data_IF_333821184352
#
_entry.id   IF_333821184352
#
_cell.length_a   1.000
_cell.length_b   1.000
_cell.length_c   1.000
_cell.angle_alpha   90.00
_cell.angle_beta   90.00
_cell.angle_gamma   90.00
#
_symmetry.space_group_name_H-M   'P 1'
#
loop_
_entity.id
_entity.type
_entity.pdbx_description
1 polymer ?
#
# COMPACT_ATOMS: atom_id res chain seq x y z
N UNK A 1 1.74 -17.39 13.78
CA UNK A 1 1.45 -16.21 13.88
C UNK A 1 0.49 -15.96 12.50
N UNK A 2 -0.32 -15.60 12.64
CA UNK A 2 -1.63 -15.39 11.75
C UNK A 2 -1.40 -13.62 10.99
N UNK A 3 -0.82 -13.56 9.78
CA UNK A 3 -1.13 -11.84 9.48
C UNK A 3 -1.70 -12.34 8.18
N UNK A 4 -2.32 -10.85 7.70
CA UNK A 4 -3.92 -10.80 6.30
C UNK A 4 -2.99 -9.67 5.41
N UNK A 5 -2.53 -10.48 4.54
CA UNK A 5 -1.93 -9.78 3.69
C UNK A 5 -2.87 -8.68 2.53
N UNK A 6 -3.33 -7.17 2.86
CA UNK A 6 -3.90 -6.33 2.05
C UNK A 6 -3.71 -5.51 0.82
N UNK A 7 -4.64 -6.15 0.06
CA UNK A 7 -3.95 -5.10 -1.64
C UNK A 7 -5.24 -4.50 -1.97
N UNK A 8 -4.45 -2.94 -2.15
CA UNK A 8 -5.74 -2.05 -2.59
C UNK A 8 -5.17 -1.78 -3.66
N UNK A 9 -6.51 -1.80 -4.85
CA UNK A 9 -5.99 -1.33 -6.76
C UNK A 9 -6.82 -0.63 -6.70
N UNK A 10 -6.09 0.74 -7.36
CA UNK A 10 -6.44 1.76 -8.15
C UNK A 10 -6.93 1.84 -8.86
N UNK A 11 -8.14 2.16 -9.25
CA UNK A 11 -8.82 2.44 -11.03
C UNK A 11 -9.22 1.37 -11.43
N UNK A 12 -9.53 -0.17 -10.50
CA UNK A 12 -9.36 -1.07 -11.27
C UNK A 12 -8.13 -1.71 -12.40
N UNK A 13 -6.94 -0.65 -11.91
CA UNK A 13 -5.78 -1.40 -12.71
C UNK A 13 -4.87 -1.99 -11.88
N UNK A 14 -4.56 -2.89 -12.31
CA UNK A 14 -4.04 -3.85 -11.18
C UNK A 14 -2.20 -3.80 -11.11
N UNK A 15 -2.14 -3.05 -11.80
CA UNK A 15 -0.63 -2.19 -11.83
C UNK A 15 -0.55 -0.73 -11.30
N UNK A 16 -1.81 -0.46 -10.70
CA UNK A 16 -1.83 0.46 -9.42
C UNK A 16 -2.33 0.12 -8.09
N UNK A 17 -1.00 -0.18 -7.69
CA UNK A 17 -1.47 -0.77 -6.02
C UNK A 17 -0.73 -0.33 -5.12
N UNK A 18 -1.29 -0.75 -3.90
CA UNK A 18 -1.08 -0.51 -2.59
C UNK A 18 -0.76 -1.93 -2.09
N UNK A 19 -0.02 -2.20 -1.36
CA UNK A 19 0.24 -3.57 -0.24
C UNK A 19 0.74 -3.33 1.10
N UNK A 20 -0.24 -3.85 1.83
CA UNK A 20 0.34 -4.35 3.06
C UNK A 20 0.29 -5.28 3.91
N UNK A 21 1.05 -5.41 4.68
CA UNK A 21 0.58 -7.03 5.94
C UNK A 21 0.47 -6.49 7.29
N UNK A 22 -1.54 -6.98 7.30
CA UNK A 22 -2.04 -6.83 8.76
C UNK A 22 -1.85 -7.90 9.65
N UNK A 23 -0.60 -7.38 10.42
CA UNK A 23 -0.51 -8.33 11.78
C UNK A 23 -1.88 -8.38 13.22
N UNK A 24 -1.94 -9.41 13.91
CA UNK A 24 -2.47 -9.42 15.32
C UNK A 24 -1.34 -9.47 15.90
N UNK A 25 -1.36 -8.55 17.27
CA UNK A 25 -0.38 -8.88 18.28
C UNK A 25 -0.73 -9.50 19.28
N UNK A 26 -0.39 -9.80 20.74
CA UNK A 26 -0.56 -10.67 21.75
C UNK A 26 -1.89 -9.92 22.74
N UNK A 27 -1.56 -8.08 21.91
CA UNK A 27 -2.68 -7.31 22.60
C UNK A 27 -3.71 -7.26 22.03
N UNK A 28 -4.09 -8.02 20.81
CA UNK A 28 -5.59 -8.06 20.31
C UNK A 28 -5.63 -7.19 19.42
N UNK A 29 -4.14 -6.13 19.21
CA UNK A 29 -4.43 -5.13 18.05
C UNK A 29 -4.39 -5.37 16.82
N UNK A 30 -4.75 -4.84 15.95
CA UNK A 30 -3.72 -5.27 14.40
C UNK A 30 -3.27 -3.78 14.10
N UNK A 31 -1.46 -4.15 13.79
CA UNK A 31 -0.84 -3.12 13.34
C UNK A 31 -0.78 -4.01 11.58
N UNK A 32 -0.47 -2.72 11.35
CA UNK A 32 0.08 -2.74 9.45
C UNK A 32 1.40 -2.48 9.92
N UNK A 33 2.40 -3.40 9.00
CA UNK A 33 3.70 -3.29 8.83
C UNK A 33 3.79 -2.09 7.96
N UNK A 34 5.10 -2.18 7.00
CA UNK A 34 5.55 -0.97 6.02
C UNK A 34 4.21 -1.47 4.76
N UNK A 35 4.03 -0.53 4.12
CA UNK A 35 3.55 -0.41 2.90
C UNK A 35 4.30 -0.78 1.49
N UNK A 36 4.02 -1.36 0.29
CA UNK A 36 4.86 -1.09 -0.87
C UNK A 36 3.67 -0.40 -1.54
N UNK A 37 3.91 0.24 -2.55
CA UNK A 37 3.37 1.03 -3.92
C UNK A 37 4.29 0.61 -5.06
N UNK A 38 3.27 -0.23 -6.23
CA UNK A 38 3.64 -0.17 -7.82
C UNK A 38 4.52 0.63 -8.23
N UNK A 39 5.55 0.66 -9.06
CA UNK A 39 6.29 0.86 -9.58
C UNK A 39 6.13 1.99 -10.80
N UNK A 40 4.47 2.01 -10.91
CA UNK A 40 3.31 2.68 -11.96
C UNK A 40 2.50 3.78 -11.13
N UNK A 41 2.32 3.30 -9.88
CA UNK A 41 1.61 4.38 -8.85
C UNK A 41 3.12 5.52 -8.24
N UNK A 42 4.45 4.45 -7.99
CA UNK A 42 4.94 5.97 -7.77
C UNK A 42 5.62 6.93 -8.75
N UNK A 43 5.67 6.70 -9.94
CA UNK A 43 6.06 7.18 -10.26
C UNK A 43 5.00 8.33 -10.96
N UNK A 44 3.87 8.25 -11.10
CA UNK A 44 2.59 8.84 -11.12
C UNK A 44 2.31 10.01 -9.95
N UNK A 45 2.51 9.55 -8.67
CA UNK A 45 2.66 10.06 -7.49
C UNK A 45 3.79 11.60 -7.53
N UNK A 46 5.06 10.85 -8.15
CA UNK A 46 6.09 11.99 -7.98
C UNK A 46 5.98 12.92 -9.00
N UNK A 47 5.22 12.54 -10.02
CA UNK A 47 5.26 13.66 -11.39
C UNK A 47 3.88 14.22 -11.14
N UNK A 48 2.83 13.73 -10.23
CA UNK A 48 1.58 15.15 -9.65
C UNK A 48 2.35 16.33 -8.37
N UNK A 49 3.15 15.59 -7.74
CA UNK A 49 4.28 16.27 -7.00
C UNK A 49 4.89 17.08 -7.56
N UNK A 50 5.96 17.35 -8.73
CA UNK A 50 6.24 17.85 -9.70
C UNK A 50 5.55 18.94 -10.04
N UNK A 51 4.28 18.59 -10.81
CA UNK A 51 3.23 19.42 -11.40
C UNK A 51 2.61 20.43 -10.51
N UNK A 52 2.78 20.05 -9.44
CA UNK A 52 2.21 20.84 -8.29
C UNK A 52 2.88 22.25 -7.58
N UNK A 53 4.14 22.11 -8.19
CA UNK A 53 5.30 23.26 -8.08
C UNK A 53 5.65 24.15 -8.95
#
# INVERSE_FOLDING_TARGET
>A
MGGMNVYLVINGDRQLTIDTTVQMEDSGQFEAGSYGISAKLDDLLSKAEEAGK
#
